data_IF_497354611633
#
_entry.id   IF_497354611633
#
_cell.length_a   1.000
_cell.length_b   1.000
_cell.length_c   1.000
_cell.angle_alpha   90.00
_cell.angle_beta   90.00
_cell.angle_gamma   90.00
#
_symmetry.space_group_name_H-M   'P 1'
#
loop_
_entity.id
_entity.type
_entity.pdbx_description
1 polymer ?
#
# COMPACT_ATOMS: atom_id res chain seq x y z
N UNK A 1 14.90 -2.86 15.73
CA UNK A 1 14.15 -4.05 14.49
C UNK A 1 14.19 -3.82 13.60
N UNK A 2 15.15 -4.31 12.57
CA UNK A 2 15.25 -4.07 10.87
C UNK A 2 14.80 -4.73 10.12
N UNK A 3 13.20 -4.20 9.44
CA UNK A 3 12.84 -4.45 8.33
C UNK A 3 13.21 -3.76 6.83
N UNK A 4 13.98 -3.74 7.06
CA UNK A 4 14.32 -3.04 4.86
C UNK A 4 15.35 -3.14 4.16
N UNK A 5 14.50 -3.64 2.95
CA UNK A 5 14.95 -3.92 1.52
C UNK A 5 15.80 -5.34 1.87
N UNK A 6 14.77 -6.74 1.78
CA UNK A 6 14.98 -7.43 0.98
C UNK A 6 13.97 -7.99 0.19
N UNK A 7 14.40 -8.18 -1.21
CA UNK A 7 13.86 -8.99 -2.19
C UNK A 7 13.13 -8.45 -3.24
N UNK A 8 13.15 -8.14 -4.15
CA UNK A 8 12.80 -8.35 -5.48
C UNK A 8 13.61 -10.38 -6.02
N UNK A 9 12.17 -11.03 -6.39
CA UNK A 9 12.78 -12.68 -6.15
C UNK A 9 13.26 -13.08 -4.97
N UNK A 10 12.02 -14.05 -4.70
CA UNK A 10 12.08 -15.37 -3.98
C UNK A 10 10.45 -15.72 -3.73
N UNK A 11 10.10 -16.62 -4.57
CA UNK A 11 8.87 -17.37 -4.60
C UNK A 11 9.02 -18.79 -3.65
N UNK A 12 8.08 -19.05 -3.14
CA UNK A 12 7.96 -20.27 -2.26
C UNK A 12 8.73 -20.19 -0.68
N UNK A 13 7.61 -19.24 0.02
CA UNK A 13 6.73 -19.76 0.95
C UNK A 13 5.84 -19.10 1.03
N UNK A 14 4.17 -19.91 2.36
CA UNK A 14 3.25 -19.56 2.45
C UNK A 14 2.84 -18.46 3.15
N UNK A 15 3.54 -17.73 2.77
CA UNK A 15 3.65 -16.02 3.61
C UNK A 15 3.46 -14.72 2.49
N UNK A 16 2.30 -13.66 3.29
CA UNK A 16 1.62 -12.25 2.48
C UNK A 16 3.09 -11.62 2.08
N UNK A 17 3.00 -11.08 0.83
CA UNK A 17 3.76 -10.47 0.49
C UNK A 17 3.42 -9.13 1.20
N UNK A 18 4.98 -7.98 1.00
CA UNK A 18 4.64 -6.90 2.07
C UNK A 18 3.51 -6.04 0.84
N UNK A 19 3.51 -5.99 -0.28
CA UNK A 19 2.38 -5.41 -0.99
C UNK A 19 0.98 -5.98 -1.01
N UNK A 20 1.01 -7.28 -0.64
CA UNK A 20 -0.32 -8.11 0.07
C UNK A 20 -0.72 -7.32 1.16
N UNK A 21 0.29 -7.56 2.15
CA UNK A 21 -0.06 -6.64 3.65
C UNK A 21 -0.66 -5.06 3.76
N UNK A 22 0.12 -4.49 2.70
CA UNK A 22 -0.17 -2.83 2.53
C UNK A 22 -1.45 -3.00 2.60
N UNK A 23 -1.65 -3.75 0.88
CA UNK A 23 -3.32 -3.57 0.21
C UNK A 23 -4.20 -4.53 1.34
N UNK A 24 -3.98 -5.07 2.34
CA UNK A 24 -4.98 -5.71 3.38
C UNK A 24 -5.00 -4.09 4.32
N UNK A 25 -3.78 -3.80 4.84
CA UNK A 25 -3.96 -2.74 5.67
C UNK A 25 -5.22 -1.25 4.73
N UNK A 26 -4.97 -1.34 3.72
CA UNK A 26 -5.68 -0.02 3.19
C UNK A 26 -7.15 -0.76 3.04
N UNK A 27 -7.60 -1.75 2.57
CA UNK A 27 -8.98 -2.68 2.79
C UNK A 27 -9.35 -2.61 4.00
N UNK A 28 -8.62 -2.81 5.00
CA UNK A 28 -9.15 -2.88 6.62
C UNK A 28 -9.35 -1.23 6.94
N UNK A 29 -8.97 -0.26 6.68
CA UNK A 29 -8.73 0.91 6.88
C UNK A 29 -10.02 1.72 6.08
N UNK A 30 -10.39 0.77 4.82
CA UNK A 30 -12.10 1.38 3.93
C UNK A 30 -12.58 1.10 4.88
N UNK A 31 -13.27 -0.34 5.22
CA UNK A 31 -13.88 -0.96 6.31
C UNK A 31 -14.77 -0.61 7.24
N UNK A 32 -13.41 -0.21 7.77
CA UNK A 32 -13.68 0.50 8.90
C UNK A 32 -13.75 2.02 9.07
N UNK A 33 -13.79 3.00 8.24
CA UNK A 33 -14.38 3.99 7.75
C UNK A 33 -15.69 3.69 7.41
N UNK A 34 -15.93 3.18 6.70
CA UNK A 34 -17.55 2.33 5.99
C UNK A 34 -18.28 1.97 6.96
N UNK A 35 -17.95 1.54 7.84
CA UNK A 35 -18.70 0.72 8.91
C UNK A 35 -19.15 1.91 10.00
N UNK A 36 -18.18 2.38 10.44
CA UNK A 36 -18.04 3.79 11.79
C UNK A 36 -19.57 4.33 11.25
N UNK A 37 -20.47 4.16 12.25
CA UNK A 37 -21.66 4.39 13.04
C UNK A 37 -22.11 4.94 14.13
N UNK A 38 -20.80 4.99 14.90
CA UNK A 38 -21.52 6.15 16.41
C UNK A 38 -19.94 6.71 16.30
N UNK A 39 -19.73 7.94 16.86
CA UNK A 39 -19.02 8.72 17.51
C UNK A 39 -17.55 7.88 17.76
N UNK A 40 -17.96 6.95 18.58
CA UNK A 40 -16.20 6.17 19.25
C UNK A 40 -15.99 5.06 17.81
N UNK A 41 -16.76 4.89 16.85
CA UNK A 41 -16.29 4.19 15.98
C UNK A 41 -15.35 4.73 15.30
N UNK A 42 -16.03 6.22 14.94
CA UNK A 42 -15.86 6.89 13.56
C UNK A 42 -14.02 8.11 14.18
N UNK A 43 -13.82 7.88 15.84
CA UNK A 43 -12.93 8.25 16.37
C UNK A 43 -11.70 6.88 15.84
N UNK A 44 -12.09 5.81 16.16
CA UNK A 44 -11.46 4.58 16.50
C UNK A 44 -10.45 4.47 14.87
N UNK A 45 -11.82 4.07 14.25
CA UNK A 45 -11.21 4.45 12.49
C UNK A 45 -10.57 5.65 12.14
N UNK A 46 -10.56 6.71 12.39
CA UNK A 46 -9.87 7.63 11.94
C UNK A 46 -8.47 7.31 12.63
N UNK A 47 -8.46 7.17 13.92
CA UNK A 47 -7.10 6.92 14.50
C UNK A 47 -6.01 5.43 13.62
N UNK A 48 -6.68 4.78 13.35
CA UNK A 48 -6.26 3.30 12.47
C UNK A 48 -6.03 4.32 11.08
N UNK A 49 -6.88 4.62 10.71
CA UNK A 49 -6.29 5.60 9.67
C UNK A 49 -5.04 6.22 9.72
N UNK A 50 -4.84 7.31 10.46
CA UNK A 50 -3.95 8.32 11.11
C UNK A 50 -2.62 7.49 11.27
N UNK A 51 -2.78 6.11 11.38
CA UNK A 51 -1.65 5.53 12.11
C UNK A 51 -0.81 4.57 10.90
N UNK A 52 -1.89 4.15 9.83
CA UNK A 52 -1.49 3.71 8.97
C UNK A 52 -0.89 4.50 7.78
N UNK A 53 -1.09 6.31 7.16
CA UNK A 53 -0.56 6.85 6.99
C UNK A 53 0.85 7.43 7.30
N UNK A 54 1.00 7.64 9.14
CA UNK A 54 2.52 7.80 9.39
C UNK A 54 2.81 7.09 9.67
N UNK A 55 2.68 5.18 9.08
CA UNK A 55 3.97 4.44 8.97
C UNK A 55 4.39 4.51 7.08
N UNK A 56 3.31 4.80 6.47
CA UNK A 56 3.48 5.17 4.98
C UNK A 56 4.36 6.73 4.83
N UNK A 57 4.01 7.41 5.48
CA UNK A 57 4.72 8.67 5.55
C UNK A 57 6.25 8.59 5.73
N UNK A 58 6.72 7.69 7.23
CA UNK A 58 8.01 7.28 7.85
C UNK A 58 8.41 6.76 6.63
N UNK A 59 8.24 5.61 5.67
CA UNK A 59 8.58 4.97 4.73
C UNK A 59 9.35 5.84 3.89
N UNK A 60 8.20 6.47 2.79
CA UNK A 60 8.39 7.65 1.75
C UNK A 60 9.72 8.33 1.56
N UNK A 61 9.49 8.77 3.42
CA UNK A 61 10.03 10.14 4.12
C UNK A 61 12.12 9.20 3.95
N UNK A 62 12.17 7.92 4.04
CA UNK A 62 13.56 7.31 4.28
C UNK A 62 14.30 7.49 2.71
N UNK A 63 15.57 8.44 2.97
CA UNK A 63 16.65 8.33 1.83
C UNK A 63 16.99 7.64 1.36
N UNK A 64 17.01 7.60 0.12
CA UNK A 64 17.34 6.59 -0.74
C UNK A 64 16.87 5.10 -0.93
N UNK A 65 15.10 4.98 -0.89
CA UNK A 65 14.10 4.27 -0.74
C UNK A 65 14.08 2.90 -2.27
N UNK A 66 15.00 4.12 -2.94
CA UNK A 66 14.72 3.01 -4.68
C UNK A 66 13.42 3.62 -5.32
N UNK A 67 12.51 4.01 -4.76
CA UNK A 67 11.42 5.15 -5.30
C UNK A 67 11.54 6.00 -6.61
N UNK A 68 11.11 6.45 -7.65
CA UNK A 68 11.05 7.46 -8.45
C UNK A 68 10.99 8.32 -7.66
N UNK A 69 10.91 9.53 -7.98
CA UNK A 69 11.52 10.70 -7.42
C UNK A 69 9.94 11.42 -7.48
N UNK A 70 9.26 11.70 -8.21
CA UNK A 70 8.15 11.96 -8.58
C UNK A 70 7.11 11.31 -7.41
N UNK A 71 7.13 9.65 -7.65
CA UNK A 71 6.11 9.18 -7.24
C UNK A 71 6.42 9.42 -5.51
N UNK A 72 7.89 9.31 -5.53
CA UNK A 72 7.88 9.78 -3.86
C UNK A 72 7.13 11.15 -3.21
N UNK A 73 7.90 12.07 -3.85
CA UNK A 73 6.95 13.45 -3.56
C UNK A 73 5.78 13.72 -3.40
N UNK A 74 4.48 12.55 -4.20
CA UNK A 74 3.42 12.57 -3.94
C UNK A 74 2.86 11.81 -3.12
N UNK A 75 3.73 10.92 -2.69
CA UNK A 75 3.18 9.86 -1.84
C UNK A 75 3.25 10.82 -0.13
N UNK A 76 4.38 11.32 -0.04
CA UNK A 76 4.84 12.18 1.00
C UNK A 76 3.63 13.57 0.90
N UNK A 77 3.29 14.34 0.24
CA UNK A 77 2.21 14.95 0.23
C UNK A 77 0.88 14.39 0.22
N UNK A 78 0.61 13.66 -0.31
CA UNK A 78 -0.86 12.34 0.09
C UNK A 78 -0.74 12.22 1.68
N UNK A 79 0.35 11.67 2.18
CA UNK A 79 0.50 11.40 3.82
C UNK A 79 0.18 12.02 4.78
N UNK A 80 0.64 13.47 4.00
CA UNK A 80 0.60 14.48 4.94
C UNK A 80 -0.70 15.17 5.01
N UNK A 81 -1.40 14.92 4.05
CA UNK A 81 -2.66 15.67 3.95
C UNK A 81 -3.51 14.79 4.35
N UNK A 82 -3.43 13.39 4.37
CA UNK A 82 -4.12 12.32 5.11
C UNK A 82 -4.52 12.10 6.18
N UNK A 83 -3.68 12.53 7.20
CA UNK A 83 -2.94 12.55 8.71
C UNK A 83 -3.67 13.72 9.21
N UNK A 84 -3.52 14.82 8.54
CA UNK A 84 -3.69 16.23 8.68
C UNK A 84 -5.66 16.28 8.70
N UNK A 85 -5.93 15.30 7.38
CA UNK A 85 -7.14 15.16 6.94
C UNK A 85 -8.08 14.29 8.19
N UNK A 86 -7.60 13.31 8.77
CA UNK A 86 -7.61 12.21 9.90
C UNK A 86 -8.23 12.77 11.16
N UNK A 87 -7.21 14.13 11.48
CA UNK A 87 -6.91 15.08 13.09
C UNK A 87 -8.50 15.95 12.86
N UNK A 88 -8.56 16.56 11.49
CA UNK A 88 -9.40 18.00 11.07
C UNK A 88 -10.57 16.82 11.61
N UNK A 89 -10.86 15.64 10.60
CA UNK A 89 -11.86 14.83 10.61
C UNK A 89 -12.52 14.47 12.04
N UNK A 90 -11.76 14.02 13.41
CA UNK A 90 -11.79 14.00 14.53
C UNK A 90 -12.63 15.02 15.21
N UNK A 91 -12.07 15.72 15.36
CA UNK A 91 -12.52 17.46 15.80
C UNK A 91 -13.62 18.09 15.33
N UNK A 92 -13.95 17.79 14.36
CA UNK A 92 -15.48 18.66 13.58
C UNK A 92 -16.34 17.96 12.90
N UNK A 93 -15.99 16.69 12.77
CA UNK A 93 -17.35 15.44 12.18
C UNK A 93 -17.44 16.02 11.08
N UNK A 94 -16.58 15.79 10.37
CA UNK A 94 -16.46 16.17 8.44
C UNK A 94 -16.69 15.05 7.67
N UNK A 95 -17.25 14.86 6.81
CA UNK A 95 -16.94 13.52 5.89
C UNK A 95 -15.94 13.07 6.01
N UNK A 96 -15.85 11.17 5.63
CA UNK A 96 -15.06 10.72 5.71
C UNK A 96 -15.14 10.04 4.28
N UNK A 97 -15.52 10.56 3.74
CA UNK A 97 -15.90 10.00 1.99
C UNK A 97 -14.20 10.28 1.09
N UNK A 98 -13.60 11.34 1.61
CA UNK A 98 -12.42 12.06 0.90
C UNK A 98 -11.14 10.49 1.38
N UNK A 99 -11.15 10.18 2.43
CA UNK A 99 -10.54 9.31 3.23
C UNK A 99 -10.67 8.23 2.95
N UNK A 100 -11.96 7.54 2.55
CA UNK A 100 -12.16 6.31 1.54
C UNK A 100 -11.85 6.48 0.14
N UNK A 101 -11.61 7.53 -0.57
CA UNK A 101 -12.03 7.52 -1.92
C UNK A 101 -10.32 7.13 -1.77
N UNK A 102 -9.52 8.08 -1.15
CA UNK A 102 -8.03 7.88 -1.62
C UNK A 102 -7.59 6.77 -0.82
N UNK A 103 -7.67 5.84 -0.20
CA UNK A 103 -7.37 4.73 0.08
C UNK A 103 -7.60 3.72 -1.00
N UNK A 104 -9.01 4.03 -1.34
CA UNK A 104 -9.33 2.81 -2.50
C UNK A 104 -8.02 3.25 -3.65
N UNK A 105 -8.08 4.37 -4.47
CA UNK A 105 -6.94 4.91 -4.89
C UNK A 105 -5.44 4.19 -4.61
N UNK A 106 -5.50 3.89 -3.64
CA UNK A 106 -3.91 3.52 -3.09
C UNK A 106 -4.15 1.75 -3.11
N UNK A 107 -5.24 1.60 -2.98
CA UNK A 107 -6.10 0.18 -2.84
C UNK A 107 -5.59 -0.43 -4.18
N UNK A 108 -5.76 0.10 -5.27
CA UNK A 108 -5.88 -0.39 -6.66
C UNK A 108 -4.47 -0.51 -6.90
N UNK A 109 -4.12 0.64 -6.99
CA UNK A 109 -2.68 1.15 -7.81
C UNK A 109 -1.69 0.19 -6.92
N UNK A 110 -2.07 -0.81 -6.01
CA UNK A 110 -1.15 -1.82 -5.22
C UNK A 110 -1.38 -2.84 -5.84
N UNK A 111 -2.74 -3.01 -6.23
CA UNK A 111 -3.42 -4.61 -6.36
C UNK A 111 -3.15 -4.47 -8.07
N UNK A 112 -3.05 -3.40 -8.80
CA UNK A 112 -2.42 -3.22 -10.21
C UNK A 112 -0.90 -3.83 -10.69
N UNK A 113 -0.33 -3.27 -9.96
CA UNK A 113 0.96 -3.54 -9.54
C UNK A 113 1.55 -4.66 -9.52
N UNK A 114 0.63 -5.84 -8.38
CA UNK A 114 0.76 -6.98 -7.94
C UNK A 114 0.45 -7.84 -8.92
N UNK A 115 -0.26 -7.34 -9.94
CA UNK A 115 -0.85 -8.30 -10.94
C UNK A 115 0.56 -8.38 -11.95
N UNK A 116 1.11 -7.03 -12.38
CA UNK A 116 1.72 -6.73 -13.14
C UNK A 116 3.46 -7.75 -13.03
N UNK A 117 3.61 -7.39 -11.60
CA UNK A 117 4.55 -8.49 -11.10
C UNK A 117 4.92 -9.86 -11.21
N UNK A 118 3.43 -10.21 -11.38
CA UNK A 118 3.26 -11.79 -11.43
C UNK A 118 3.35 -12.01 -13.05
N UNK A 119 2.99 -11.18 -13.84
CA UNK A 119 2.90 -11.63 -15.40
C UNK A 119 4.70 -11.22 -15.76
N UNK A 120 5.41 -10.93 -15.19
CA UNK A 120 7.09 -10.10 -15.45
C UNK A 120 7.55 -11.45 -15.07
N UNK A 121 7.05 -12.02 -13.88
CA UNK A 121 7.89 -13.29 -13.15
C UNK A 121 7.54 -14.48 -14.21
N UNK A 122 6.36 -14.35 -15.17
CA UNK A 122 5.70 -15.90 -15.54
C UNK A 122 6.77 -16.07 -16.79
N UNK A 123 6.69 -14.06 -17.66
CA UNK A 123 7.44 -13.94 -18.87
C UNK A 123 9.07 -14.32 -19.07
N UNK A 124 9.31 -14.48 -17.91
CA UNK A 124 10.67 -14.56 -17.52
C UNK A 124 11.09 -16.08 -17.40
N UNK A 125 10.09 -17.05 -17.39
CA UNK A 125 10.08 -18.50 -16.82
C UNK A 125 10.00 -19.10 -18.63
N UNK A 126 9.09 -18.52 -19.58
CA UNK A 126 8.96 -18.92 -20.57
C UNK A 126 10.02 -18.74 -21.75
N UNK A 127 10.61 -17.58 -21.29
CA UNK A 127 11.67 -17.56 -22.06
C UNK A 127 13.30 -18.13 -21.97
N UNK A 128 13.29 -18.96 -20.60
CA UNK A 128 13.83 -19.91 -20.14
C UNK A 128 13.78 -21.62 -21.05
N UNK A 129 12.26 -21.86 -21.39
CA UNK A 129 11.99 -23.13 -21.52
C UNK A 129 12.62 -22.88 -23.41
N UNK A 130 12.77 -21.88 -23.62
CA UNK A 130 12.95 -22.34 -25.26
C UNK A 130 14.52 -22.30 -25.58
N UNK A 131 15.29 -22.95 -24.46
CA UNK A 131 16.98 -23.37 -24.84
C UNK A 131 17.39 -24.89 -24.92
N UNK A 132 16.32 -25.47 -24.78
CA UNK A 132 16.95 -26.49 -24.51
C UNK A 132 16.40 -28.07 -25.40
N UNK A 133 16.09 -27.92 -26.71
CA UNK A 133 15.74 -29.31 -27.75
C UNK A 133 16.51 -28.97 -29.39
N UNK A 134 18.11 -28.32 -28.94
CA UNK A 134 18.70 -28.43 -30.47
C UNK A 134 19.95 -28.98 -30.47
N UNK A 135 20.29 -30.02 -29.83
CA UNK A 135 21.06 -30.91 -30.37
C UNK A 135 21.08 -32.46 -30.74
N UNK A 136 20.54 -33.10 -31.69
CA UNK A 136 21.30 -34.24 -31.86
C UNK A 136 21.91 -34.49 -33.34
#
# INVERSE_FOLDING_TARGET
>A
MKYGIQRYNMGLTNSMSPRQIEAMAFSQAITMLQSARTQKDRIHALSMNQKLWSAVLREVGVENNGMPPVLRHDLLKLSVWATRYCVRAMLHKISLKPLIDINRDMLDGLREGAAEAVARSEGDTASARTFKFATA
#
